data_IF_040623051849
#
_entry.id   IF_040623051849
#
_cell.length_a   1.000
_cell.length_b   1.000
_cell.length_c   1.000
_cell.angle_alpha   90.00
_cell.angle_beta   90.00
_cell.angle_gamma   90.00
#
_symmetry.space_group_name_H-M   'P 1'
#
loop_
_entity.id
_entity.type
_entity.pdbx_description
1 polymer ?
#
# COMPACT_ATOMS: atom_id res chain seq x y z
N UNK A 1 -8.29 -1.37 -15.46
CA UNK A 1 -8.74 -1.46 -14.76
C UNK A 1 -8.80 -2.04 -13.35
N UNK A 2 -7.54 -2.89 -13.60
CA UNK A 2 -7.09 -3.29 -12.76
C UNK A 2 -7.00 -3.06 -11.68
N UNK A 3 -6.39 -1.72 -11.23
CA UNK A 3 -6.28 -1.11 -9.96
C UNK A 3 -7.41 -0.77 -9.16
N UNK A 4 -8.55 -0.83 -9.92
CA UNK A 4 -9.96 -0.50 -9.15
C UNK A 4 -10.24 -1.25 -8.23
N UNK A 5 -9.40 -2.56 -8.01
CA UNK A 5 -9.95 -3.55 -7.00
C UNK A 5 -9.32 -3.10 -5.94
N UNK A 6 -8.45 -1.95 -5.35
CA UNK A 6 -8.34 -1.76 -4.23
C UNK A 6 -9.45 -1.52 -3.23
N UNK A 7 -9.09 -1.56 -1.86
CA UNK A 7 -10.18 -1.56 -0.60
C UNK A 7 -10.26 0.19 -0.65
N UNK A 8 -11.22 0.48 -0.65
CA UNK A 8 -11.47 1.66 -0.22
C UNK A 8 -11.50 2.24 1.46
N UNK A 9 -11.85 1.60 2.17
CA UNK A 9 -11.70 2.05 3.53
C UNK A 9 -10.35 1.67 3.89
N UNK A 10 -9.68 2.49 4.42
CA UNK A 10 -8.11 2.94 4.86
C UNK A 10 -7.55 1.75 5.37
N UNK A 11 -8.58 1.36 6.42
CA UNK A 11 -7.78 0.14 7.07
C UNK A 11 -7.98 -1.08 6.80
N UNK A 12 -8.79 -1.54 5.56
CA UNK A 12 -8.55 -2.80 4.53
C UNK A 12 -7.64 -2.43 3.78
N UNK A 13 -7.34 -0.84 3.31
CA UNK A 13 -6.17 -0.64 2.42
C UNK A 13 -4.83 -1.29 3.07
N UNK A 14 -4.88 -0.52 4.51
CA UNK A 14 -3.53 -0.89 4.99
C UNK A 14 -3.23 -2.70 5.40
N UNK A 15 -4.54 -3.83 5.14
CA UNK A 15 -3.67 -4.65 5.62
C UNK A 15 -3.66 -4.95 4.06
N UNK A 16 -4.57 -5.06 2.93
CA UNK A 16 -4.45 -5.64 1.95
C UNK A 16 -2.62 -5.50 1.51
N UNK A 17 -2.09 -3.69 1.65
CA UNK A 17 -0.80 -3.48 1.51
C UNK A 17 -0.21 -4.01 1.67
N UNK A 18 -0.16 -4.00 3.34
CA UNK A 18 0.69 -4.90 4.44
C UNK A 18 0.99 -6.38 4.14
N UNK A 19 -0.48 -6.94 3.31
CA UNK A 19 -0.31 -8.26 3.19
C UNK A 19 0.75 -8.96 1.95
N UNK A 20 0.72 -7.45 0.70
CA UNK A 20 1.15 -7.95 -0.46
C UNK A 20 2.68 -7.32 -0.46
N UNK A 21 2.66 -6.49 0.53
CA UNK A 21 4.47 -6.65 0.99
C UNK A 21 4.94 -7.57 1.74
N UNK A 22 4.36 -7.88 2.65
CA UNK A 22 4.62 -9.26 3.25
C UNK A 22 5.36 -10.42 2.22
N UNK A 23 4.33 -10.70 1.57
CA UNK A 23 4.09 -12.06 0.54
C UNK A 23 4.65 -12.11 -0.38
N UNK A 24 4.49 -10.86 -1.53
CA UNK A 24 4.53 -10.68 -2.46
C UNK A 24 5.74 -10.01 -3.30
N UNK A 25 6.20 -8.84 -2.65
CA UNK A 25 6.76 -7.82 -2.82
C UNK A 25 8.22 -6.97 -2.11
N UNK A 26 9.21 -6.86 -2.39
CA UNK A 26 10.24 -6.36 -1.59
C UNK A 26 10.49 -5.18 -1.31
N UNK A 27 9.55 -4.27 -1.79
CA UNK A 27 9.01 -2.89 -1.40
C UNK A 27 8.14 -1.97 -1.84
N UNK A 28 7.97 -1.13 -1.18
CA UNK A 28 6.34 -0.54 -1.53
C UNK A 28 6.67 0.23 -3.01
N UNK A 29 7.83 0.26 -3.49
CA UNK A 29 7.92 0.74 -5.28
C UNK A 29 7.73 0.02 -5.74
N UNK A 30 8.10 -1.56 -5.56
CA UNK A 30 7.90 -2.72 -6.37
C UNK A 30 6.70 -3.09 -6.99
N UNK A 31 6.25 -2.80 -5.17
CA UNK A 31 4.66 -3.49 -5.85
C UNK A 31 3.75 -2.32 -6.33
N UNK A 32 3.76 -0.50 -6.06
CA UNK A 32 2.64 -0.07 -7.38
C UNK A 32 3.48 -0.26 -8.34
N UNK A 33 4.64 -0.52 -8.44
CA UNK A 33 5.10 -0.51 -10.25
C UNK A 33 4.33 -1.79 -10.78
N UNK A 34 4.32 -2.70 -10.12
CA UNK A 34 3.80 -4.13 -10.72
C UNK A 34 2.39 -4.00 -10.61
N UNK A 35 1.65 -3.36 -9.84
CA UNK A 35 0.14 -3.08 -9.56
C UNK A 35 -0.47 -1.90 -10.63
N UNK A 36 0.58 -1.26 -10.77
CA UNK A 36 0.56 0.40 -11.70
C UNK A 36 -0.43 1.03 -10.53
N UNK A 37 0.19 1.06 -9.20
CA UNK A 37 -0.69 2.30 -8.38
C UNK A 37 0.35 3.44 -8.47
N UNK A 38 -0.66 4.20 -8.15
CA UNK A 38 0.39 6.06 -7.69
C UNK A 38 0.76 5.76 -6.39
N UNK A 39 1.88 5.34 -6.18
CA UNK A 39 2.61 5.07 -4.91
C UNK A 39 2.17 6.83 -3.99
N UNK A 40 2.05 7.45 -4.83
CA UNK A 40 1.70 8.96 -3.70
C UNK A 40 0.85 9.20 -3.01
N UNK A 41 0.02 8.38 -4.72
CA UNK A 41 -1.91 8.72 -3.63
C UNK A 41 -2.40 7.58 -2.70
N UNK A 42 -1.65 6.33 -3.18
CA UNK A 42 -1.69 5.63 -2.03
C UNK A 42 -1.13 5.61 -0.48
N UNK A 43 -0.15 6.50 -0.41
CA UNK A 43 0.56 6.63 0.81
C UNK A 43 -0.05 8.26 1.31
N UNK A 44 -0.30 8.93 0.51
CA UNK A 44 -1.16 9.66 0.83
C UNK A 44 -2.65 9.66 1.83
N UNK A 45 -3.81 8.72 0.90
CA UNK A 45 -4.47 8.05 1.55
C UNK A 45 -4.40 7.26 2.88
N UNK A 46 -3.40 6.29 3.13
CA UNK A 46 -2.83 6.18 4.37
C UNK A 46 -2.50 6.90 5.31
N UNK A 47 -1.71 8.01 4.92
CA UNK A 47 -1.49 8.90 5.80
C UNK A 47 -2.74 9.92 6.26
N UNK A 48 -3.36 10.34 5.37
CA UNK A 48 -4.96 10.51 6.22
C UNK A 48 -5.55 10.12 7.26
N UNK A 49 -5.30 8.58 6.88
CA UNK A 49 -5.77 7.77 8.36
C UNK A 49 -4.99 7.58 9.26
N UNK A 50 -3.30 8.00 9.36
CA UNK A 50 -2.45 7.82 10.65
C UNK A 50 -2.03 6.90 10.57
N UNK A 51 -1.66 6.75 9.39
CA UNK A 51 -0.94 4.47 8.79
C UNK A 51 0.66 6.01 7.69
N UNK A 52 1.84 5.19 8.35
CA UNK A 52 2.81 6.09 7.78
C UNK A 52 3.98 4.95 7.25
N UNK A 53 4.65 4.15 6.31
CA UNK A 53 4.85 4.03 5.82
C UNK A 53 6.16 3.53 6.68
N UNK A 54 6.56 2.27 6.73
CA UNK A 54 8.28 2.35 7.56
C UNK A 54 8.95 1.73 6.97
N UNK A 55 10.03 1.79 5.85
CA UNK A 55 10.64 1.24 4.65
C UNK A 55 11.04 0.21 5.62
N UNK A 56 11.92 0.57 6.55
CA UNK A 56 12.23 -0.78 7.38
C UNK A 56 11.81 -1.87 7.45
N UNK A 57 10.58 -1.60 8.04
CA UNK A 57 10.15 -2.57 8.28
C UNK A 57 9.10 -3.63 7.23
N UNK A 58 9.47 -2.68 6.08
CA UNK A 58 8.18 -2.77 4.84
C UNK A 58 7.13 -2.98 5.19
N UNK A 59 6.27 -2.07 5.86
CA UNK A 59 5.19 -2.30 6.03
C UNK A 59 4.53 -0.44 6.51
N UNK A 60 3.28 -0.57 6.32
CA UNK A 60 2.64 0.88 7.15
C UNK A 60 2.24 0.47 8.51
N UNK A 61 2.13 1.53 9.39
CA UNK A 61 1.43 1.55 10.40
C UNK A 61 1.21 2.38 11.26
#
# INVERSE_FOLDING_TARGET
MSNNSLPQDPAMLLSFVNMKLRDEYPSLDAMCDDMDLDKSALTATLAAAGFEYSEENRKFW
#
